data_IF_938551787709
#
_entry.id   IF_938551787709
#
_cell.length_a   1.000
_cell.length_b   1.000
_cell.length_c   1.000
_cell.angle_alpha   90.00
_cell.angle_beta   90.00
_cell.angle_gamma   90.00
#
_symmetry.space_group_name_H-M   'P 1'
#
loop_
_entity.id
_entity.type
_entity.pdbx_description
1 polymer ?
#
# COMPACT_ATOMS: atom_id res chain seq x y z
N UNK A 1 18.10 -20.10 -17.96
CA UNK A 1 16.93 -18.83 -17.21
C UNK A 1 16.25 -19.27 -17.03
N UNK A 2 15.46 -19.39 -15.30
CA UNK A 2 14.43 -19.40 -15.29
C UNK A 2 13.88 -17.78 -15.75
N UNK A 3 12.62 -17.51 -16.12
CA UNK A 3 11.71 -16.45 -17.22
C UNK A 3 11.67 -15.43 -15.60
N UNK A 4 12.20 -14.33 -15.37
CA UNK A 4 11.41 -13.70 -13.95
C UNK A 4 9.90 -13.55 -14.34
N UNK A 5 9.47 -13.96 -12.95
CA UNK A 5 7.82 -14.10 -12.54
C UNK A 5 7.06 -12.78 -13.44
N UNK A 6 6.20 -12.94 -14.56
CA UNK A 6 5.34 -12.12 -15.00
C UNK A 6 4.84 -10.73 -14.27
N UNK A 7 5.08 -11.04 -12.40
CA UNK A 7 3.90 -10.25 -11.64
C UNK A 7 4.91 -10.04 -10.50
N UNK A 8 4.88 -9.27 -9.67
CA UNK A 8 5.40 -8.91 -8.32
C UNK A 8 5.19 -9.63 -7.84
N UNK A 9 5.78 -10.22 -6.85
CA UNK A 9 5.10 -10.85 -5.68
C UNK A 9 4.13 -9.90 -4.73
N UNK A 10 3.06 -10.64 -4.07
CA UNK A 10 2.20 -9.72 -3.11
C UNK A 10 2.10 -10.88 -1.72
N UNK A 11 2.21 -9.82 -0.21
CA UNK A 11 1.33 -10.73 0.74
C UNK A 11 -0.38 -11.07 0.60
N UNK A 12 -0.58 -11.66 1.06
CA UNK A 12 -2.09 -12.31 1.20
C UNK A 12 -1.92 -14.04 0.24
N UNK A 13 -3.05 -14.11 -0.48
CA UNK A 13 -3.09 -15.70 -1.16
C UNK A 13 -2.11 -15.88 -2.27
N UNK A 14 -1.12 -16.98 -2.15
CA UNK A 14 0.11 -17.30 -2.58
C UNK A 14 0.01 -18.25 -3.39
N UNK A 15 -1.36 -19.00 -3.93
CA UNK A 15 -1.36 -20.46 -4.32
C UNK A 15 -1.75 -21.18 -3.79
N UNK A 16 -1.16 -21.25 -2.45
CA UNK A 16 -1.29 -22.43 -1.47
C UNK A 16 -2.81 -22.66 -0.72
N UNK A 17 -2.93 -23.00 -0.30
CA UNK A 17 -3.89 -23.53 0.81
C UNK A 17 -4.08 -22.05 1.57
N UNK A 18 -5.24 -21.61 2.28
CA UNK A 18 -5.52 -20.26 3.10
C UNK A 18 -4.81 -20.58 4.07
N UNK A 19 -3.98 -20.10 4.70
CA UNK A 19 -3.35 -19.77 5.86
C UNK A 19 -4.40 -19.54 7.19
N UNK A 20 -4.54 -20.06 8.27
CA UNK A 20 -5.36 -20.22 9.67
C UNK A 20 -4.84 -18.60 10.11
N UNK A 21 -3.99 -17.84 9.67
CA UNK A 21 -3.46 -16.63 10.15
C UNK A 21 -2.52 -15.96 8.79
N UNK A 22 -3.12 -14.89 8.64
CA UNK A 22 -1.83 -14.50 7.90
C UNK A 22 -1.65 -12.96 8.25
N UNK A 23 0.12 -12.88 8.45
CA UNK A 23 0.63 -11.95 8.77
C UNK A 23 1.06 -10.90 7.48
N UNK A 24 1.56 -11.42 6.02
CA UNK A 24 1.68 -11.22 5.30
C UNK A 24 0.60 -9.87 4.64
N UNK A 25 -0.24 -9.85 4.62
CA UNK A 25 -0.72 -8.49 4.21
C UNK A 25 -1.06 -7.35 5.31
N UNK A 26 -0.55 -6.37 4.85
CA UNK A 26 -0.65 -5.26 5.15
C UNK A 26 -1.92 -4.46 5.65
N UNK A 27 -3.06 -5.02 5.41
CA UNK A 27 -4.32 -4.80 5.54
C UNK A 27 -4.85 -4.27 7.05
N UNK A 28 -5.24 -3.17 7.53
CA UNK A 28 -6.49 -3.66 8.76
C UNK A 28 -6.89 -5.27 9.03
N UNK A 29 -6.40 -6.05 10.36
CA UNK A 29 -6.89 -7.29 10.39
C UNK A 29 -8.47 -7.00 11.47
N UNK A 30 -8.69 -5.65 11.84
CA UNK A 30 -10.51 -5.26 12.18
C UNK A 30 -11.22 -4.90 11.64
N UNK A 31 -11.09 -5.36 10.40
CA UNK A 31 -12.51 -5.30 9.12
C UNK A 31 -12.67 -3.72 8.61
N UNK A 32 -13.86 -3.63 8.38
CA UNK A 32 -14.03 -1.98 7.94
C UNK A 32 -15.18 -1.54 8.88
N UNK A 33 -15.45 -0.56 9.20
CA UNK A 33 -16.67 -0.21 10.11
C UNK A 33 -17.88 -0.91 9.53
N UNK A 34 -19.03 -0.67 10.51
CA UNK A 34 -19.88 -1.63 10.39
C UNK A 34 -21.30 -0.49 9.27
N UNK A 35 -21.07 0.46 9.46
CA UNK A 35 -21.79 1.31 8.58
C UNK A 35 -21.39 0.98 6.42
N UNK A 36 -20.17 1.43 6.89
CA UNK A 36 -19.22 1.25 5.46
C UNK A 36 -19.42 0.37 5.03
N UNK A 37 -19.17 -0.84 5.90
CA UNK A 37 -19.57 -2.45 5.61
C UNK A 37 -20.94 -2.84 4.63
N UNK A 38 -22.04 -2.14 5.52
CA UNK A 38 -23.47 -2.53 4.99
C UNK A 38 -23.72 -1.47 3.56
N UNK A 39 -22.97 -0.16 3.45
CA UNK A 39 -23.22 0.36 2.41
C UNK A 39 -22.45 -0.14 1.30
N UNK A 40 -21.33 -0.80 1.76
CA UNK A 40 -20.52 -1.34 0.60
C UNK A 40 -21.36 -3.06 0.10
N UNK A 41 -22.02 -3.60 0.96
CA UNK A 41 -22.71 -4.85 0.49
C UNK A 41 -23.77 -4.48 0.25
N UNK A 42 -24.56 -3.94 0.07
CA UNK A 42 -25.67 -3.06 0.14
C UNK A 42 -25.67 -2.13 -1.52
N UNK A 43 -25.13 -2.06 -2.18
CA UNK A 43 -24.03 -1.38 -3.53
C UNK A 43 -25.60 -2.04 -4.51
N UNK A 44 -25.57 -1.00 -5.20
CA UNK A 44 -26.77 -1.35 -6.52
C UNK A 44 -25.63 -2.10 -7.47
N UNK A 45 -25.94 -3.31 -7.89
CA UNK A 45 -24.66 -4.06 -8.55
C UNK A 45 -26.05 -3.59 -9.94
N UNK A 46 -26.79 -3.59 -10.63
CA UNK A 46 -27.51 -3.82 -11.50
C UNK A 46 -27.45 -2.62 -12.41
N UNK A 47 -27.16 -1.26 -11.53
CA UNK A 47 -26.71 0.31 -12.87
C UNK A 47 -25.39 0.37 -12.55
N UNK A 48 -25.02 0.65 -13.67
CA UNK A 48 -23.89 1.64 -13.95
C UNK A 48 -23.67 2.30 -13.22
N UNK A 49 -22.74 3.48 -12.55
CA UNK A 49 -22.59 4.90 -11.26
C UNK A 49 -22.34 5.68 -12.11
N UNK A 50 -22.24 6.87 -12.12
CA UNK A 50 -22.13 8.08 -12.98
C UNK A 50 -20.82 8.05 -13.55
N UNK A 51 -21.13 7.71 -15.05
CA UNK A 51 -19.78 7.30 -15.14
C UNK A 51 -18.39 8.62 -15.61
N UNK A 52 -19.21 9.94 -14.88
CA UNK A 52 -17.89 11.28 -14.05
C UNK A 52 -17.88 10.86 -13.09
N UNK A 53 -18.80 10.35 -11.94
CA UNK A 53 -18.47 10.54 -10.78
C UNK A 53 -18.50 11.84 -10.02
N UNK A 54 -19.50 12.50 -10.42
CA UNK A 54 -19.48 14.02 -10.02
C UNK A 54 -19.70 14.19 -8.82
N UNK A 55 -20.65 13.61 -8.20
CA UNK A 55 -20.83 13.61 -6.44
C UNK A 55 -19.55 12.82 -5.69
N UNK A 56 -19.20 11.94 -6.25
CA UNK A 56 -17.92 11.10 -5.58
C UNK A 56 -16.42 12.40 -5.65
N UNK A 57 -16.41 12.43 -6.57
CA UNK A 57 -15.45 13.52 -6.86
C UNK A 57 -15.61 14.72 -6.12
N UNK A 58 -16.25 15.66 -5.94
CA UNK A 58 -16.68 16.62 -5.07
C UNK A 58 -16.57 16.29 -3.74
N UNK A 59 -17.08 15.08 -2.97
CA UNK A 59 -16.81 14.54 -1.73
C UNK A 59 -15.58 14.49 -1.14
N UNK A 60 -14.46 13.76 -2.68
CA UNK A 60 -13.33 13.17 -2.32
C UNK A 60 -11.93 14.68 -2.34
N UNK A 61 -12.48 15.62 -3.00
CA UNK A 61 -11.71 16.98 -2.93
C UNK A 61 -11.40 17.48 -2.22
N UNK A 62 -12.34 17.40 -0.92
CA UNK A 62 -12.11 18.52 -0.05
C UNK A 62 -12.21 19.93 -0.67
N UNK A 63 -10.92 20.30 -0.31
CA UNK A 63 -10.82 21.69 -0.25
C UNK A 63 -10.00 22.05 -1.99
N UNK A 64 -9.94 20.76 -2.41
CA UNK A 64 -9.37 20.77 -3.79
C UNK A 64 -10.48 20.58 -4.98
N UNK A 65 -10.29 21.03 -6.53
CA UNK A 65 -11.43 21.50 -7.24
C UNK A 65 -11.43 20.07 -7.87
N UNK A 66 -12.74 19.45 -7.65
CA UNK A 66 -13.52 18.08 -8.10
C UNK A 66 -12.94 17.67 -9.72
N UNK A 67 -12.34 18.27 -10.18
CA UNK A 67 -11.94 18.17 -11.59
C UNK A 67 -10.17 17.47 -11.51
N UNK A 68 -9.78 17.51 -10.16
CA UNK A 68 -8.34 17.31 -10.16
C UNK A 68 -8.36 15.88 -9.22
N UNK A 69 -9.78 15.43 -8.94
CA UNK A 69 -10.07 14.02 -8.56
C UNK A 69 -10.19 13.10 -9.47
N UNK A 70 -9.39 11.73 -10.04
CA UNK A 70 -9.22 11.05 -10.45
C UNK A 70 -9.73 9.76 -9.96
N UNK A 71 -10.64 9.07 -10.35
CA UNK A 71 -10.75 7.51 -9.22
C UNK A 71 -10.10 6.48 -9.93
N UNK A 72 -9.53 5.67 -9.19
CA UNK A 72 -8.78 3.99 -9.43
C UNK A 72 -9.30 2.95 -9.40
N UNK A 73 -9.52 1.95 -10.04
CA UNK A 73 -9.62 0.70 -9.44
C UNK A 73 -8.55 -0.21 -8.76
N UNK A 74 -8.37 0.80 -6.91
CA UNK A 74 -7.23 0.92 -6.87
C UNK A 74 -5.65 1.41 -7.07
N UNK A 75 -4.50 0.99 -5.98
CA UNK A 75 -3.35 1.45 -6.19
C UNK A 75 -2.61 0.98 -7.83
N UNK A 76 -2.81 -0.37 -7.78
CA UNK A 76 -2.46 -0.82 -9.08
C UNK A 76 -2.78 -0.40 -10.46
N UNK A 77 -3.94 -0.15 -10.50
CA UNK A 77 -4.58 0.43 -11.86
C UNK A 77 -4.10 2.06 -11.98
N UNK A 78 -4.43 2.90 -10.31
CA UNK A 78 -3.67 3.88 -10.52
C UNK A 78 -2.25 4.39 -10.97
N UNK A 79 -0.84 3.20 -10.29
CA UNK A 79 0.11 3.38 -10.56
C UNK A 79 0.21 3.35 -12.17
N UNK A 80 -0.21 1.84 -13.07
CA UNK A 80 -0.18 1.99 -14.64
C UNK A 80 -0.38 3.22 -15.04
N UNK A 81 -1.51 3.57 -14.96
CA UNK A 81 -1.94 5.22 -15.54
C UNK A 81 -1.53 6.24 -15.41
N UNK A 82 -0.86 6.39 -14.37
CA UNK A 82 0.08 7.14 -13.79
C UNK A 82 1.44 7.50 -14.82
N UNK A 83 1.81 6.17 -14.70
CA UNK A 83 2.86 5.41 -15.29
C UNK A 83 3.48 6.43 -16.82
N UNK A 84 1.80 5.39 -17.33
CA UNK A 84 1.89 5.45 -19.23
C UNK A 84 1.11 7.61 -18.76
N UNK A 85 0.83 8.17 -18.15
CA UNK A 85 -0.01 9.18 -18.87
C UNK A 85 1.86 10.49 -17.97
N UNK A 86 2.76 9.63 -17.28
CA UNK A 86 3.85 10.60 -17.57
C UNK A 86 4.92 10.38 -18.54
N UNK A 87 4.79 9.54 -19.29
CA UNK A 87 5.47 8.86 -20.66
C UNK A 87 4.64 10.10 -21.59
N UNK A 88 3.73 10.25 -21.67
CA UNK A 88 3.01 10.55 -22.82
C UNK A 88 2.88 12.24 -22.58
N UNK A 89 3.13 12.77 -21.25
CA UNK A 89 3.24 14.26 -20.82
C UNK A 89 5.11 14.45 -21.36
N UNK A 90 5.67 13.45 -21.34
CA UNK A 90 7.33 13.38 -21.74
C UNK A 90 8.61 13.14 -20.88
N UNK A 91 7.71 12.69 -19.51
CA UNK A 91 8.55 12.08 -18.07
C UNK A 91 8.81 10.84 -19.13
N UNK A 92 10.80 10.24 -19.21
CA UNK A 92 11.00 8.93 -19.72
C UNK A 92 12.00 8.54 -18.71
N UNK A 93 11.75 9.22 -17.48
CA UNK A 93 13.09 8.68 -16.53
C UNK A 93 11.85 8.60 -15.60
N UNK A 94 11.94 7.33 -14.92
CA UNK A 94 10.92 6.68 -13.61
C UNK A 94 12.00 6.57 -12.27
N UNK A 95 11.62 7.09 -11.52
CA UNK A 95 12.48 6.50 -10.00
C UNK A 95 11.29 5.84 -9.33
N UNK A 96 11.93 5.12 -8.57
CA UNK A 96 11.49 4.33 -7.46
C UNK A 96 12.03 4.29 -6.56
N UNK A 97 11.02 4.20 -5.16
CA UNK A 97 12.00 3.31 -3.67
C UNK A 97 12.29 2.00 -4.04
N UNK A 98 13.60 1.90 -3.63
CA UNK A 98 14.10 -0.09 -2.83
C UNK A 98 14.80 0.14 -1.85
N UNK A 99 13.95 -0.48 -0.76
CA UNK A 99 13.09 -1.20 -1.27
C UNK A 99 11.85 -0.92 -1.48
N UNK A 100 10.99 -1.32 -2.34
CA UNK A 100 10.02 -0.62 -2.27
C UNK A 100 8.49 -1.54 -2.84
N UNK A 101 7.22 -0.85 -3.23
CA UNK A 101 6.43 -1.96 -4.35
C UNK A 101 6.98 -1.93 -5.72
N UNK A 102 6.34 -3.33 -5.81
CA UNK A 102 7.14 -3.74 -7.37
C UNK A 102 6.34 -3.17 -8.11
N UNK A 103 5.59 -2.74 -7.79
CA UNK A 103 4.30 -2.46 -9.31
C UNK A 103 4.60 -1.13 -9.90
N UNK A 104 5.51 -0.20 -9.12
CA UNK A 104 5.71 1.16 -9.98
C UNK A 104 7.19 0.73 -10.99
N UNK A 105 7.90 -0.01 -11.12
CA UNK A 105 9.17 -0.70 -11.70
C UNK A 105 8.90 -1.68 -12.71
N UNK A 106 7.71 -2.50 -12.20
CA UNK A 106 6.59 -3.43 -13.43
C UNK A 106 5.90 -2.49 -14.34
N UNK A 107 5.17 -1.27 -13.87
CA UNK A 107 4.30 -0.48 -14.70
C UNK A 107 5.51 0.36 -15.67
N UNK A 108 6.82 0.87 -15.29
CA UNK A 108 8.00 1.32 -15.76
C UNK A 108 8.61 0.48 -17.25
N UNK A 109 8.32 -0.27 -16.01
CA UNK A 109 9.01 -2.22 -17.43
C UNK A 109 8.26 -2.41 -18.48
N UNK A 110 6.98 -2.53 -18.12
CA UNK A 110 5.50 -2.83 -19.16
C UNK A 110 5.32 -1.76 -20.21
N UNK A 111 6.07 -0.59 -20.22
CA UNK A 111 6.19 0.84 -21.18
C UNK A 111 7.79 0.79 -21.85
N UNK A 112 8.47 -0.02 -21.67
CA UNK A 112 9.86 -0.40 -21.91
C UNK A 112 10.72 1.03 -21.72
N UNK A 113 9.97 1.51 -20.43
CA UNK A 113 11.03 2.59 -19.31
C UNK A 113 11.69 1.89 -18.59
N UNK A 114 13.34 2.44 -18.55
CA UNK A 114 14.45 1.76 -17.11
C UNK A 114 13.56 2.36 -16.03
N UNK A 115 13.65 1.80 -14.12
CA UNK A 115 13.15 2.17 -13.27
C UNK A 115 14.11 2.15 -12.92
N UNK A 116 14.85 3.32 -12.16
CA UNK A 116 15.82 4.12 -11.31
C UNK A 116 15.85 4.12 -9.86
N UNK A 117 16.29 2.54 -9.23
CA UNK A 117 15.86 3.01 -7.59
C UNK A 117 16.74 3.83 -6.61
N UNK A 118 15.97 4.08 -5.78
CA UNK A 118 16.63 5.46 -4.81
C UNK A 118 16.44 4.27 -3.66
N UNK A 119 17.00 4.45 -2.09
CA UNK A 119 17.14 4.37 -1.01
C UNK A 119 16.47 5.04 -0.23
N UNK A 120 17.55 6.46 -0.40
CA UNK A 120 17.06 7.80 0.45
C UNK A 120 16.15 8.48 -0.38
N UNK A 121 15.62 9.92 -0.03
CA UNK A 121 15.10 10.68 -0.89
C UNK A 121 16.86 11.41 -1.50
N UNK A 122 17.36 11.51 -0.71
CA UNK A 122 18.94 12.59 -1.25
C UNK A 122 19.21 11.62 -2.77
N UNK A 123 18.89 10.47 -2.61
CA UNK A 123 19.61 9.44 -3.78
C UNK A 123 18.59 10.10 -5.17
N UNK A 124 17.35 10.92 -5.32
CA UNK A 124 16.79 11.49 -6.15
C UNK A 124 17.56 12.11 -6.88
N UNK A 125 18.03 12.11 -7.69
CA UNK A 125 18.84 12.74 -8.67
C UNK A 125 18.71 12.74 -10.45
N UNK A 126 17.00 13.23 -10.61
CA UNK A 126 16.59 13.49 -12.32
C UNK A 126 17.70 14.21 -13.09
N UNK A 127 18.16 13.36 -13.95
CA UNK A 127 18.83 14.28 -14.81
C UNK A 127 18.00 14.74 -16.58
N UNK A 128 16.77 14.54 -16.41
CA UNK A 128 15.98 14.60 -17.50
C UNK A 128 14.61 14.77 -16.95
N UNK A 129 13.42 15.27 -17.63
CA UNK A 129 11.77 15.17 -16.41
C UNK A 129 11.76 13.77 -16.29
N UNK A 130 11.27 13.68 -15.10
CA UNK A 130 10.80 12.22 -14.73
C UNK A 130 9.78 12.36 -13.97
N UNK A 131 8.87 10.85 -13.72
CA UNK A 131 8.50 10.47 -12.66
C UNK A 131 8.92 9.91 -11.26
N UNK A 132 8.82 10.86 -10.57
CA UNK A 132 9.12 10.44 -9.17
C UNK A 132 7.91 9.56 -8.52
N UNK A 133 7.92 7.99 -8.45
CA UNK A 133 6.97 7.73 -7.20
C UNK A 133 7.61 7.74 -5.78
N UNK A 134 6.93 7.89 -4.89
CA UNK A 134 7.02 8.27 -3.46
C UNK A 134 6.38 7.41 -2.80
N UNK A 135 6.42 6.42 -1.97
CA UNK A 135 5.57 5.43 -1.08
C UNK A 135 5.41 6.25 0.46
N UNK A 136 4.75 7.03 1.17
CA UNK A 136 4.88 7.29 2.59
C UNK A 136 2.98 7.25 3.06
N UNK A 137 3.42 6.16 3.72
CA UNK A 137 4.52 5.32 4.61
C UNK A 137 5.54 4.08 4.05
N UNK A 138 6.28 3.68 3.62
CA UNK A 138 7.37 3.59 2.42
C UNK A 138 6.66 1.71 2.76
N UNK A 139 6.28 0.90 2.01
CA UNK A 139 5.88 -0.20 1.98
C UNK A 139 7.43 -1.20 0.80
N UNK A 140 7.75 -1.90 1.56
CA UNK A 140 7.98 -2.59 2.71
C UNK A 140 8.16 -2.45 4.08
N UNK A 141 9.00 -1.39 3.81
CA UNK A 141 9.61 -0.69 5.71
C UNK A 141 9.12 -0.40 6.66
N UNK A 142 7.78 0.35 5.93
CA UNK A 142 7.00 0.73 7.12
C UNK A 142 7.80 2.40 7.57
N UNK A 143 8.53 2.40 7.27
CA UNK A 143 9.71 3.79 6.97
C UNK A 143 8.87 4.98 6.96
N UNK A 144 9.21 6.26 7.34
CA UNK A 144 8.71 7.11 7.07
C UNK A 144 10.16 8.06 6.48
N UNK A 145 9.90 9.05 5.52
CA UNK A 145 11.20 9.91 5.41
C UNK A 145 11.37 10.91 6.68
N UNK A 146 12.55 12.30 6.92
CA UNK A 146 12.12 13.21 7.74
C UNK A 146 11.80 14.41 6.55
N UNK A 147 11.90 13.98 5.10
CA UNK A 147 11.99 15.56 4.63
C UNK A 147 12.19 15.03 3.09
N UNK A 148 11.13 15.78 1.69
CA UNK A 148 11.60 15.11 0.43
C UNK A 148 12.22 16.48 -0.10
N UNK A 149 13.23 15.99 -0.82
CA UNK A 149 14.28 17.25 -1.80
C UNK A 149 13.05 17.81 -2.96
N UNK A 150 14.08 19.14 -3.06
CA UNK A 150 12.62 19.89 -4.12
C UNK A 150 13.05 18.84 -5.31
N UNK A 151 12.06 18.60 -6.11
CA UNK A 151 11.58 18.46 -7.11
C UNK A 151 11.25 19.09 -8.33
N UNK A 152 10.91 20.08 -8.42
CA UNK A 152 10.82 20.99 -9.67
C UNK A 152 11.09 20.13 -10.95
N UNK A 153 9.98 20.90 -11.80
CA UNK A 153 10.10 20.43 -13.12
C UNK A 153 9.91 18.86 -13.16
N UNK A 154 10.10 18.06 -12.30
CA UNK A 154 9.53 16.53 -12.45
C UNK A 154 8.40 16.34 -11.97
N UNK A 155 7.22 15.34 -12.31
CA UNK A 155 6.20 14.30 -11.93
C UNK A 155 6.34 14.07 -10.97
N UNK A 156 5.60 14.25 -9.35
CA UNK A 156 5.95 13.70 -8.41
C UNK A 156 4.61 12.62 -8.00
N UNK A 157 4.70 11.36 -8.06
CA UNK A 157 3.18 11.02 -7.01
C UNK A 157 3.58 10.57 -5.64
N UNK A 158 2.85 10.80 -4.82
CA UNK A 158 3.30 10.31 -3.52
C UNK A 158 1.81 9.01 -3.03
N UNK A 159 2.46 7.92 -3.29
CA UNK A 159 1.15 6.61 -2.90
C UNK A 159 1.28 6.54 -1.55
N UNK A 160 0.24 7.46 -1.27
CA UNK A 160 -0.19 7.11 0.62
C UNK A 160 -1.44 5.77 1.08
N UNK A 161 -1.31 5.21 0.61
CA UNK A 161 -2.21 3.92 0.54
C UNK A 161 -1.75 3.53 2.02
N UNK A 162 -0.83 3.36 2.74
CA UNK A 162 -0.67 3.58 4.04
C UNK A 162 -0.60 4.54 5.29
N UNK A 163 -1.08 5.92 4.74
CA UNK A 163 -1.27 6.96 5.40
C UNK A 163 -2.07 6.76 6.19
N UNK A 164 -3.26 6.31 6.12
CA UNK A 164 -4.44 6.06 7.03
C UNK A 164 -4.27 4.76 8.21
N UNK A 165 -2.80 4.24 8.56
CA UNK A 165 -2.32 3.07 8.85
C UNK A 165 -1.13 3.46 9.66
N UNK A 166 -1.40 5.03 9.65
CA UNK A 166 -0.19 5.36 10.29
C UNK A 166 0.23 5.42 11.65
N UNK A 167 0.64 4.66 13.10
CA UNK A 167 0.44 4.88 14.22
C UNK A 167 1.43 5.80 15.31
N UNK A 168 2.75 6.09 14.24
CA UNK A 168 3.54 6.66 14.72
C UNK A 168 3.93 7.74 13.71
N UNK A 169 4.43 8.96 14.92
CA UNK A 169 4.98 10.08 13.76
C UNK A 169 3.99 11.00 13.17
N UNK A 170 4.02 12.33 12.62
CA UNK A 170 3.42 12.40 11.53
C UNK A 170 4.04 12.36 10.00
N UNK A 171 2.94 12.42 9.09
CA UNK A 171 3.50 12.88 7.69
C UNK A 171 4.59 14.09 7.56
N UNK A 172 5.61 13.81 7.17
CA UNK A 172 6.53 14.34 6.26
C UNK A 172 5.48 15.64 5.61
N UNK A 173 6.20 17.03 5.36
CA UNK A 173 5.22 17.88 3.75
C UNK A 173 5.81 16.98 2.74
N UNK A 174 4.40 17.10 1.92
CA UNK A 174 4.74 16.44 0.64
C UNK A 174 5.36 17.75 0.07
N UNK A 175 6.37 17.20 -1.12
CA UNK A 175 6.73 17.78 -2.33
C UNK A 175 5.50 18.70 -3.10
N UNK A 176 5.66 20.36 -3.17
CA UNK A 176 4.96 20.89 -3.63
C UNK A 176 4.70 20.77 -5.25
N UNK A 177 3.73 20.35 -5.65
CA UNK A 177 3.24 19.82 -6.66
C UNK A 177 2.96 18.32 -6.90
N UNK A 178 3.12 17.77 -6.06
CA UNK A 178 3.00 16.10 -5.90
C UNK A 178 1.28 16.20 -5.83
N UNK A 179 1.23 14.77 -7.12
CA UNK A 179 -0.35 14.02 -6.66
C UNK A 179 0.09 13.67 -5.72
N UNK A 180 -1.40 12.73 -5.50
CA UNK A 180 -1.68 12.41 -4.21
C UNK A 180 -2.33 10.88 -4.79
N UNK A 181 -1.68 9.58 -4.31
CA UNK A 181 -2.48 7.86 -4.82
C UNK A 181 -3.22 8.07 -3.28
N UNK A 182 -4.17 7.60 -3.29
CA UNK A 182 -5.00 7.54 -2.08
C UNK A 182 -6.02 6.04 -2.04
N UNK A 183 -5.72 5.07 -1.22
CA UNK A 183 -5.96 3.61 -1.52
C UNK A 183 -6.45 3.56 0.12
N UNK A 184 -7.68 3.71 0.69
CA UNK A 184 -8.35 3.44 1.65
C UNK A 184 -8.42 1.96 2.15
N UNK A 185 -8.89 0.95 0.89
CA UNK A 185 -9.36 -0.47 1.35
C UNK A 185 -8.06 -1.29 2.06
N UNK A 186 -6.99 -0.74 2.50
CA UNK A 186 -6.48 -1.47 3.41
C UNK A 186 -6.12 -0.92 5.29
N UNK A 187 -6.77 0.09 4.92
CA UNK A 187 -6.69 0.71 6.45
C UNK A 187 -8.40 0.77 6.94
N UNK A 188 -9.51 0.13 5.84
CA UNK A 188 -10.97 -0.25 6.13
C UNK A 188 -10.72 -1.91 6.27
N UNK A 189 -9.68 -2.58 5.77
CA UNK A 189 -9.40 -4.29 5.64
C UNK A 189 -10.58 -5.08 4.25
N UNK A 190 -10.65 -3.94 3.46
CA UNK A 190 -11.73 -4.20 2.06
C UNK A 190 -10.45 -4.43 1.16
N UNK A 191 -9.75 -4.84 1.38
CA UNK A 191 -8.50 -5.43 -0.27
C UNK A 191 -9.03 -5.41 -0.90
N UNK A 192 -10.02 -6.61 -1.35
CA UNK A 192 -11.21 -7.23 -2.59
C UNK A 192 -11.57 -6.40 -3.44
N UNK A 193 -12.43 -4.94 -2.54
CA UNK A 193 -13.27 -4.02 -3.23
C UNK A 193 -11.91 -3.05 -3.49
N UNK A 194 -11.71 -2.92 -5.48
CA UNK A 194 -10.59 -2.46 -5.89
C UNK A 194 -11.42 -0.68 -6.30
N UNK A 195 -10.72 -0.23 -5.30
CA UNK A 195 -11.09 1.65 -5.34
C UNK A 195 -9.70 2.23 -4.85
N UNK A 196 -9.82 3.86 -5.24
CA UNK A 196 -8.81 4.48 -5.14
C UNK A 196 -8.84 5.66 -5.75
N UNK A 197 -8.23 6.51 -5.85
CA UNK A 197 -7.98 8.03 -6.20
C UNK A 197 -6.85 8.82 -6.15
N UNK A 198 -6.61 9.54 -7.21
CA UNK A 198 -5.79 10.29 -7.53
C UNK A 198 -6.09 11.56 -7.21
N UNK A 199 -5.43 12.52 -6.57
CA UNK A 199 -5.53 14.23 -6.49
C UNK A 199 -4.26 14.67 -7.45
N UNK A 200 -4.84 15.23 -8.30
CA UNK A 200 -3.66 15.85 -9.20
C UNK A 200 -3.70 17.76 -8.41
N UNK A 201 -2.32 18.08 -8.60
CA UNK A 201 -1.78 19.46 -7.98
C UNK A 201 -2.43 20.53 -8.87
N UNK A 202 -2.44 20.17 -10.23
CA UNK A 202 -2.90 21.28 -11.21
C UNK A 202 -3.48 20.39 -12.43
N UNK A 203 -4.43 21.13 -13.04
CA UNK A 203 -5.13 20.64 -14.81
C UNK A 203 -3.75 20.56 -15.47
N UNK A 204 -2.68 20.17 -15.85
CA UNK A 204 -1.77 19.90 -16.68
C UNK A 204 -1.88 18.92 -17.66
N UNK A 205 -0.96 18.78 -18.36
CA UNK A 205 -0.53 17.60 -19.55
C UNK A 205 -0.84 16.32 -19.11
N UNK A 206 0.09 15.98 -18.11
CA UNK A 206 -0.27 15.02 -17.01
C UNK A 206 -1.62 14.21 -16.67
N UNK A 207 -2.34 15.36 -16.06
CA UNK A 207 -3.54 15.25 -15.84
C UNK A 207 -4.47 14.66 -16.64
N UNK A 208 -4.32 15.69 -18.17
CA UNK A 208 -5.08 15.49 -19.08
C UNK A 208 -5.11 14.17 -19.42
N UNK A 209 -3.68 13.66 -19.86
CA UNK A 209 -3.31 11.85 -20.38
C UNK A 209 -4.39 11.43 -18.99
N UNK A 210 -4.07 11.33 -17.45
CA UNK A 210 -4.27 10.58 -17.08
C UNK A 210 -5.60 10.66 -16.82
N UNK A 211 -6.57 11.49 -17.17
CA UNK A 211 -7.72 11.35 -17.45
C UNK A 211 -8.56 10.82 -18.37
N UNK A 212 -7.75 10.75 -20.00
CA UNK A 212 -8.34 10.41 -21.11
C UNK A 212 -7.73 8.56 -21.03
N UNK A 213 -6.43 8.50 -20.02
CA UNK A 213 -6.48 6.89 -19.91
C UNK A 213 -7.25 6.07 -19.27
N UNK A 214 -8.35 6.88 -18.69
CA UNK A 214 -9.44 6.37 -17.33
C UNK A 214 -9.79 5.00 -17.91
N UNK A 215 -9.78 3.61 -17.52
CA UNK A 215 -11.58 2.84 -18.07
C UNK A 215 -12.82 3.82 -17.86
N UNK A 216 -13.70 3.40 -18.61
CA UNK A 216 -14.74 3.68 -18.44
C UNK A 216 -15.46 2.85 -17.18
N UNK A 217 -16.00 3.81 -16.64
CA UNK A 217 -16.59 2.84 -14.99
C UNK A 217 -15.51 2.25 -14.18
N UNK A 218 -14.62 3.06 -13.96
CA UNK A 218 -13.29 2.28 -13.76
C UNK A 218 -13.50 1.74 -12.10
N UNK A 219 -14.25 2.27 -11.60
CA UNK A 219 -15.31 1.87 -9.80
C UNK A 219 -16.00 1.20 -9.98
N UNK A 220 -16.54 0.15 -9.43
CA UNK A 220 -17.67 -0.67 -9.15
C UNK A 220 -18.59 0.17 -8.48
N UNK A 221 -19.68 -0.35 -8.39
CA UNK A 221 -20.92 0.05 -7.10
C UNK A 221 -20.36 -0.06 -5.82
N UNK A 222 -19.77 -0.81 -5.56
CA UNK A 222 -18.79 -1.17 -4.36
C UNK A 222 -17.75 -0.13 -3.81
N UNK A 223 -16.94 0.05 -4.95
CA UNK A 223 -15.96 1.07 -5.25
C UNK A 223 -16.45 2.56 -4.62
N UNK A 224 -17.31 2.58 -5.37
CA UNK A 224 -17.91 3.53 -5.04
C UNK A 224 -18.39 4.31 -3.90
N UNK A 225 -19.72 3.20 -2.94
CA UNK A 225 -19.66 2.96 -1.62
C UNK A 225 -19.08 3.17 -0.83
N UNK A 226 -17.81 2.84 -0.86
CA UNK A 226 -16.41 2.68 -0.19
C UNK A 226 -15.71 4.10 -0.21
N UNK A 227 -15.50 4.49 -1.12
CA UNK A 227 -14.81 5.82 -1.40
C UNK A 227 -15.98 6.79 -1.19
N UNK A 228 -17.29 6.67 -1.36
CA UNK A 228 -18.45 7.77 -0.17
C UNK A 228 -17.75 7.72 0.82
N UNK A 229 -17.80 6.63 1.65
CA UNK A 229 -18.19 6.62 3.16
C UNK A 229 -16.47 6.50 3.68
N UNK A 230 -15.91 6.54 2.97
CA UNK A 230 -14.51 6.98 3.19
C UNK A 230 -14.07 8.19 4.52
N UNK A 231 -14.72 9.46 4.05
CA UNK A 231 -14.69 10.12 4.57
C UNK A 231 -15.88 10.85 5.71
N UNK A 232 -16.39 9.56 5.93
CA UNK A 232 -17.61 9.83 6.77
C UNK A 232 -17.09 10.11 8.17
N UNK A 233 -17.80 11.05 9.07
CA UNK A 233 -16.81 11.19 10.90
C UNK A 233 -16.93 10.03 11.13
N UNK A 234 -18.37 8.83 11.49
CA UNK A 234 -17.91 8.17 11.77
C UNK A 234 -16.70 6.79 11.06
N UNK A 235 -16.77 6.94 10.01
CA UNK A 235 -15.43 6.06 9.56
C UNK A 235 -13.89 6.55 9.89
N UNK A 236 -13.96 8.21 10.35
CA UNK A 236 -12.91 8.64 10.81
C UNK A 236 -12.57 7.85 12.30
N UNK A 237 -13.80 7.83 12.72
CA UNK A 237 -13.67 8.02 14.46
C UNK A 237 -13.35 6.29 14.73
N UNK A 238 -13.90 5.80 13.83
CA UNK A 238 -13.58 3.63 14.13
C UNK A 238 -11.77 4.00 13.42
N UNK A 239 -11.62 4.33 12.51
CA UNK A 239 -10.19 4.40 12.33
C UNK A 239 -9.31 5.08 12.92
N UNK A 240 -9.42 6.09 13.90
CA UNK A 240 -8.77 6.54 15.17
C UNK A 240 -9.01 5.38 16.16
N UNK A 241 -9.74 4.47 16.78
CA UNK A 241 -9.90 3.76 17.12
C UNK A 241 -8.92 2.61 16.91
N UNK A 242 -9.27 2.05 15.49
CA UNK A 242 -8.72 0.97 15.10
C UNK A 242 -7.20 1.02 15.39
N UNK A 243 -6.56 2.74 14.79
CA UNK A 243 -5.53 2.62 15.14
C UNK A 243 -4.36 2.75 16.62
N UNK A 244 -5.49 3.21 17.71
CA UNK A 244 -5.27 3.03 18.88
C UNK A 244 -5.26 1.33 18.92
N UNK A 245 -5.89 0.49 18.72
CA UNK A 245 -5.62 -0.83 19.12
C UNK A 245 -4.69 -1.75 18.41
N UNK A 246 -4.38 -1.27 17.06
CA UNK A 246 -3.07 -1.87 16.52
C UNK A 246 -2.29 -1.26 17.24
N UNK A 247 -1.77 0.25 18.07
CA UNK A 247 -0.48 0.40 18.02
C UNK A 247 0.21 -1.09 19.52
N UNK A 248 -1.67 -0.92 20.02
CA UNK A 248 -1.32 -2.23 21.23
C UNK A 248 -0.67 -3.35 20.59
N UNK A 249 -1.35 -3.73 19.63
CA UNK A 249 -1.03 -5.17 18.86
C UNK A 249 0.54 -5.71 18.40
N UNK A 250 0.61 -4.36 17.73
CA UNK A 250 2.14 -3.77 17.10
C UNK A 250 3.14 -3.72 18.25
N UNK A 251 3.02 -3.55 19.34
CA UNK A 251 4.01 -3.41 20.67
C UNK A 251 4.03 -4.75 21.01
N UNK A 252 2.91 -5.38 21.34
CA UNK A 252 2.78 -6.84 21.67
C UNK A 252 3.38 -7.85 20.85
N UNK A 253 2.86 -8.14 19.98
CA UNK A 253 3.79 -8.56 18.52
C UNK A 253 5.25 -8.57 18.37
N UNK A 254 6.06 -7.30 18.39
CA UNK A 254 7.16 -7.09 18.34
C UNK A 254 8.09 -7.27 19.63
N UNK A 255 6.94 -7.27 20.73
CA UNK A 255 7.95 -7.99 22.17
C UNK A 255 7.78 -9.14 21.96
N UNK A 256 6.66 -10.19 21.43
CA UNK A 256 6.74 -11.64 21.38
C UNK A 256 7.86 -12.00 20.31
N UNK A 257 8.08 -11.29 19.15
CA UNK A 257 9.24 -11.41 18.11
C UNK A 257 11.01 -11.12 18.83
N UNK A 258 10.99 -9.87 19.57
CA UNK A 258 12.17 -9.47 20.10
C UNK A 258 12.51 -10.89 21.48
N UNK A 259 11.65 -11.46 21.99
CA UNK A 259 11.67 -12.36 23.58
C UNK A 259 12.60 -13.48 22.10
N UNK A 260 11.82 -13.62 20.58
CA UNK A 260 12.40 -15.03 20.50
C UNK A 260 13.94 -14.93 19.44
N UNK A 261 14.30 -13.18 19.95
CA UNK A 261 15.95 -12.89 19.00
C UNK A 261 15.62 -12.32 17.27
N UNK A 262 14.58 -12.09 17.40
CA UNK A 262 13.99 -11.47 15.72
C UNK A 262 14.49 -10.41 15.82
N UNK A 263 16.03 -9.97 14.58
CA UNK A 263 15.89 -8.85 14.25
C UNK A 263 14.84 -7.90 13.81
N UNK A 264 14.27 -6.95 14.34
CA UNK A 264 13.07 -5.98 13.65
C UNK A 264 13.65 -4.45 13.08
N UNK A 265 13.36 -3.49 12.15
CA UNK A 265 13.25 -2.70 11.66
C UNK A 265 12.43 -1.59 12.35
N UNK A 266 12.81 -0.26 12.74
CA UNK A 266 11.59 0.64 12.95
C UNK A 266 10.25 0.65 11.90
N UNK A 267 9.49 0.98 12.26
CA UNK A 267 8.45 1.53 11.18
C UNK A 267 7.26 2.46 12.20
N UNK A 268 6.61 2.98 11.39
CA UNK A 268 5.58 3.58 12.10
C UNK A 268 4.13 3.58 11.39
N UNK A 269 3.71 2.13 11.11
CA UNK A 269 2.61 1.60 10.38
C UNK A 269 2.39 0.27 10.99
N UNK A 270 1.66 -0.20 10.83
CA UNK A 270 1.11 -2.22 11.44
C UNK A 270 1.94 -2.95 11.01
N UNK A 271 2.85 -2.90 9.45
CA UNK A 271 3.18 -3.56 9.34
C UNK A 271 5.03 -3.13 9.53
N UNK A 272 5.81 -4.45 9.59
CA UNK A 272 7.46 -3.97 9.51
C UNK A 272 8.37 -5.18 8.98
N UNK A 273 9.81 -5.07 8.62
CA UNK A 273 10.59 -5.93 8.39
C UNK A 273 11.63 -6.54 9.87
N UNK A 274 10.77 -7.65 9.66
CA UNK A 274 11.66 -8.43 10.81
C UNK A 274 12.60 -9.89 9.92
N UNK A 275 13.84 -10.35 10.86
CA UNK A 275 14.54 -11.10 10.29
C UNK A 275 14.52 -12.10 11.21
N UNK A 276 14.01 -13.42 11.35
CA UNK A 276 14.18 -14.48 12.03
C UNK A 276 15.50 -15.16 11.80
N UNK A 277 15.96 -15.46 13.59
CA UNK A 277 17.63 -15.96 13.95
C UNK A 277 17.76 -17.29 12.72
N UNK A 278 17.05 -17.97 12.53
CA UNK A 278 17.01 -18.89 11.98
C UNK A 278 17.08 -19.32 10.50
N UNK A 279 17.64 -19.22 9.30
CA UNK A 279 16.86 -19.58 8.08
C UNK A 279 16.16 -20.63 8.15
N UNK A 280 14.81 -20.58 7.07
CA UNK A 280 13.88 -21.53 6.96
C UNK A 280 12.90 -21.31 7.72
N UNK A 281 12.88 -20.29 8.70
CA UNK A 281 11.40 -20.25 10.02
C UNK A 281 10.17 -19.76 9.22
N UNK A 282 10.28 -19.39 7.97
CA UNK A 282 9.06 -18.52 6.78
C UNK A 282 8.51 -19.55 6.24
N UNK A 283 9.35 -20.43 5.76
CA UNK A 283 8.14 -22.19 5.16
C UNK A 283 8.05 -22.30 6.14
N UNK A 284 8.64 -23.04 7.35
CA UNK A 284 7.91 -23.55 8.46
C UNK A 284 7.00 -23.22 9.07
N UNK A 285 6.47 -22.07 9.40
CA UNK A 285 5.69 -21.33 9.33
C UNK A 285 4.63 -21.43 8.88
N UNK A 286 4.78 -21.79 7.73
CA UNK A 286 3.52 -21.66 6.34
C UNK A 286 3.18 -23.34 6.62
N UNK A 287 3.98 -24.22 7.01
CA UNK A 287 3.54 -25.64 7.09
C UNK A 287 2.49 -25.87 8.62
N UNK A 288 2.60 -24.73 9.30
CA UNK A 288 1.79 -24.42 10.71
C UNK A 288 0.82 -23.38 10.36
N UNK A 289 -0.09 -23.13 9.00
CA UNK A 289 -0.44 -21.95 8.95
C UNK A 289 -0.80 -20.90 9.03
N UNK A 290 0.60 -20.10 9.42
CA UNK A 290 0.87 -18.94 9.84
C UNK A 290 1.63 -18.47 8.33
N UNK A 291 1.09 -17.80 7.50
CA UNK A 291 1.91 -16.88 6.42
C UNK A 291 2.50 -15.62 7.00
N UNK A 292 3.76 -14.93 6.48
CA UNK A 292 4.62 -13.93 6.54
C UNK A 292 4.95 -13.86 5.20
N UNK A 293 5.05 -12.79 4.87
CA UNK A 293 5.90 -12.07 3.54
C UNK A 293 7.51 -12.21 3.22
N UNK A 294 7.88 -13.59 2.41
CA UNK A 294 9.05 -13.16 2.66
C UNK A 294 9.11 -12.11 1.57
N UNK A 295 10.36 -11.34 1.90
CA UNK A 295 10.92 -9.92 1.86
C UNK A 295 12.67 -10.14 0.29
N UNK A 296 12.36 -11.33 0.01
CA UNK A 296 13.52 -11.62 -0.96
C UNK A 296 13.14 -10.54 -2.24
N UNK A 297 12.00 -10.67 -3.09
CA UNK A 297 11.34 -9.97 -4.15
C UNK A 297 11.78 -8.50 -3.54
N UNK A 298 11.72 -7.59 -2.92
CA UNK A 298 12.65 -6.64 -2.56
C UNK A 298 13.57 -6.41 -2.17
N UNK A 299 14.13 -7.49 -2.49
CA UNK A 299 16.18 -7.37 -2.57
C UNK A 299 16.27 -7.71 -1.04
N UNK A 300 15.40 -8.49 -0.11
CA UNK A 300 16.03 -8.57 1.23
C UNK A 300 16.13 -10.14 1.73
N UNK A 301 16.79 -10.99 0.97
CA UNK A 301 16.66 -12.08 1.42
C UNK A 301 16.88 -12.58 2.72
N UNK A 302 16.23 -13.09 3.61
CA UNK A 302 16.19 -13.69 4.90
C UNK A 302 15.09 -12.49 5.73
N UNK A 303 15.05 -11.81 5.21
CA UNK A 303 14.16 -10.94 6.05
C UNK A 303 12.68 -11.24 5.65
N UNK A 304 11.47 -11.22 6.67
CA UNK A 304 10.09 -11.28 5.96
C UNK A 304 9.53 -9.63 6.67
N UNK A 305 8.47 -9.37 5.81
CA UNK A 305 7.63 -8.57 6.55
C UNK A 305 6.48 -8.81 6.87
N UNK A 306 5.78 -8.43 8.47
CA UNK A 306 5.01 -9.09 9.43
C UNK A 306 3.71 -8.08 9.24
N UNK A 307 2.73 -8.31 9.68
CA UNK A 307 1.50 -6.75 9.96
C UNK A 307 1.08 -7.37 11.53
N UNK A 308 0.93 -6.80 12.23
CA UNK A 308 -0.09 -6.80 13.56
C UNK A 308 -1.12 -7.31 13.65
N UNK A 309 -1.26 -8.08 13.96
CA UNK A 309 -2.47 -9.55 13.87
C UNK A 309 -2.99 -9.43 15.30
N UNK A 310 -4.30 -9.65 15.46
CA UNK A 310 -5.15 -9.81 16.92
C UNK A 310 -4.35 -10.66 17.67
N UNK A 311 -4.56 -10.73 19.50
CA UNK A 311 -4.05 -11.46 20.16
C UNK A 311 -3.94 -13.29 19.99
N UNK A 312 -5.12 -13.35 19.54
CA UNK A 312 -5.23 -15.27 19.18
C UNK A 312 -4.13 -15.45 18.16
N UNK A 313 -3.78 -14.75 17.43
CA UNK A 313 -3.12 -14.82 15.89
C UNK A 313 -1.77 -14.66 16.41
N UNK A 314 -1.37 -13.73 17.23
CA UNK A 314 -0.58 -13.65 18.25
C UNK A 314 0.39 -14.98 18.98
N UNK A 315 -0.83 -15.37 19.20
CA UNK A 315 -0.50 -16.78 20.65
C UNK A 315 -0.71 -18.43 19.37
N UNK A 316 -0.74 -18.36 18.11
CA UNK A 316 -1.04 -19.35 17.17
C UNK A 316 0.92 -19.19 17.13
N UNK A 317 1.02 -17.69 16.49
CA UNK A 317 2.37 -17.58 16.30
C UNK A 317 3.38 -17.61 17.21
N UNK A 318 3.11 -17.86 18.65
CA UNK A 318 4.00 -17.95 19.71
C UNK A 318 4.49 -19.35 19.80
N UNK A 319 3.31 -20.08 19.65
CA UNK A 319 3.77 -21.45 19.46
C UNK A 319 3.96 -22.17 18.83
N UNK A 320 3.65 -21.54 17.65
CA UNK A 320 4.50 -22.23 16.18
C UNK A 320 5.78 -22.38 15.99
N UNK A 321 6.21 -20.79 17.01
CA UNK A 321 8.10 -20.52 16.91
C UNK A 321 8.26 -21.27 17.77
N UNK A 322 8.01 -21.94 19.35
CA UNK A 322 8.05 -22.93 20.13
C UNK A 322 8.36 -24.49 18.94
N UNK A 323 7.60 -24.63 18.72
CA UNK A 323 7.32 -26.05 17.84
C UNK A 323 8.48 -26.20 17.54
N UNK A 324 8.96 -24.90 16.35
CA UNK A 324 9.87 -24.95 15.09
C UNK A 324 11.21 -25.01 16.05
N UNK A 325 11.81 -24.09 17.29
CA UNK A 325 12.65 -24.33 17.84
C UNK A 325 13.08 -25.47 18.25
N UNK A 326 11.99 -26.20 18.99
CA UNK A 326 12.39 -27.16 19.94
C UNK A 326 12.41 -28.57 18.33
N UNK A 327 12.29 -28.60 17.17
CA UNK A 327 12.49 -29.72 16.63
C UNK A 327 13.82 -29.37 16.12
N UNK A 328 14.27 -28.48 16.89
CA UNK A 328 15.97 -28.49 16.20
C UNK A 328 17.13 -28.45 17.56
N UNK A 329 16.68 -28.77 18.66
CA UNK A 329 17.19 -28.96 19.76
C UNK A 329 17.52 -30.49 19.83
#
# INVERSE_FOLDING_TARGET
MKAAPLQPEHGGPDGGPVPMHDFSTNASPLGPPPALWQAVSNADRRSYPDPQYRALRRRLGGDSDAELVLPTAGGAEGIRRMTLAAMRAGHHEVWVPQPGFGDYAVAAQALGLAAKPYAEPADIQPTAPALVWICEPCNPTGASAAAWPALDGHLVVVDRAYEPLRLLGQAPPLPPQAWQLVCPNKALGLTGVRAGYLIAPAADAAWAHARLLAPSWVLSAEGVALLTHWLDDDTQAWLAAARARLREWTAAQRALLADRQWQQLPSCTNFWLARPPRPGTAPRLRERGIQVRDAASFGLPGWVRVSAQPPAAQQALRQALIDIEGENS
#
